data_IF_092458567058
#
_entry.id   IF_092458567058
#
_cell.length_a   1.000
_cell.length_b   1.000
_cell.length_c   1.000
_cell.angle_alpha   90.00
_cell.angle_beta   90.00
_cell.angle_gamma   90.00
#
_symmetry.space_group_name_H-M   'P 1'
#
loop_
_entity.id
_entity.type
_entity.pdbx_description
1 polymer ?
#
# COMPACT_ATOMS: atom_id res chain seq x y z
N UNK A 1 -17.58 2.99 1.19
CA UNK A 1 -17.12 2.92 2.54
C UNK A 1 -18.20 3.72 3.43
N UNK A 2 -18.73 3.54 4.35
CA UNK A 2 -19.98 4.11 4.89
C UNK A 2 -19.37 5.44 5.51
N UNK A 3 -19.79 6.69 5.06
CA UNK A 3 -19.91 8.06 5.35
C UNK A 3 -18.50 8.62 4.66
N UNK A 4 -18.08 7.72 3.09
CA UNK A 4 -17.20 8.61 2.62
C UNK A 4 -17.45 8.48 0.91
N UNK A 5 -17.40 9.85 0.58
CA UNK A 5 -17.48 10.16 -1.13
C UNK A 5 -16.47 8.91 -1.87
N UNK A 6 -16.70 8.53 -2.66
CA UNK A 6 -15.48 8.07 -3.78
C UNK A 6 -15.11 9.05 -5.26
N UNK A 7 -13.72 9.01 -4.83
CA UNK A 7 -13.39 10.16 -6.04
C UNK A 7 -12.26 9.29 -6.65
N UNK A 8 -12.06 9.91 -7.94
CA UNK A 8 -10.81 9.99 -8.89
C UNK A 8 -10.38 11.27 -9.03
N UNK A 9 -8.68 11.30 -9.15
CA UNK A 9 -7.85 12.34 -9.62
C UNK A 9 -7.39 12.00 -10.88
N UNK A 10 -6.75 12.94 -11.56
CA UNK A 10 -5.41 12.64 -12.56
C UNK A 10 -4.17 13.14 -11.41
N UNK A 11 -3.18 12.05 -11.31
CA UNK A 11 -2.11 11.77 -10.51
C UNK A 11 -0.85 11.86 -11.82
N UNK A 12 0.16 11.76 -11.21
CA UNK A 12 1.64 12.13 -12.05
C UNK A 12 1.36 10.85 -13.31
N UNK A 13 0.93 9.21 -12.55
CA UNK A 13 1.18 8.48 -13.96
C UNK A 13 -0.10 7.62 -13.98
N UNK A 14 -1.48 8.76 -13.82
CA UNK A 14 -2.78 8.02 -14.07
C UNK A 14 -3.57 8.63 -12.49
N UNK A 15 -4.53 8.04 -12.88
CA UNK A 15 -5.52 7.71 -12.02
C UNK A 15 -5.55 7.55 -10.62
N UNK A 16 -5.75 8.28 -9.78
CA UNK A 16 -5.61 8.00 -8.29
C UNK A 16 -7.11 7.91 -8.04
N UNK A 17 -7.52 6.78 -7.54
CA UNK A 17 -9.05 6.63 -6.75
C UNK A 17 -8.87 7.03 -5.18
N UNK A 18 -9.81 7.41 -4.35
CA UNK A 18 -9.97 7.58 -3.22
C UNK A 18 -10.83 7.86 -2.68
N UNK A 19 -11.27 7.46 -1.47
CA UNK A 19 -12.50 7.33 -0.74
C UNK A 19 -12.03 8.79 0.19
N UNK A 20 -13.17 9.23 0.26
CA UNK A 20 -12.97 10.88 1.28
C UNK A 20 -13.97 10.98 2.54
N UNK A 21 -13.47 11.28 3.32
CA UNK A 21 -14.94 11.15 4.89
C UNK A 21 -15.04 12.73 4.22
N UNK A 22 -14.86 13.97 3.72
CA UNK A 22 -15.05 15.17 3.03
C UNK A 22 -14.35 16.17 4.16
N UNK A 23 -15.07 17.71 4.29
CA UNK A 23 -14.51 18.29 5.16
C UNK A 23 -15.36 18.79 6.20
N UNK A 24 -16.16 17.98 6.77
CA UNK A 24 -16.88 17.94 8.03
C UNK A 24 -16.43 19.32 9.35
N UNK A 25 -17.15 19.17 10.32
CA UNK A 25 -16.16 20.13 11.39
C UNK A 25 -14.75 19.21 12.21
N UNK A 26 -14.21 18.87 11.60
CA UNK A 26 -13.23 17.89 11.97
C UNK A 26 -11.78 19.34 12.17
N UNK A 27 -11.29 19.32 13.22
CA UNK A 27 -10.26 19.67 13.75
C UNK A 27 -8.97 19.61 13.57
N UNK A 28 -8.79 18.15 13.48
CA UNK A 28 -7.68 17.69 13.76
C UNK A 28 -6.66 17.56 12.13
N UNK A 29 -5.62 17.06 12.35
CA UNK A 29 -4.31 17.25 10.83
C UNK A 29 -4.75 15.92 10.49
N UNK A 30 -5.27 16.30 8.67
CA UNK A 30 -5.08 15.15 8.06
C UNK A 30 -4.86 13.59 7.90
N UNK A 31 -5.54 12.76 7.87
CA UNK A 31 -4.92 11.47 7.92
C UNK A 31 -5.10 10.97 6.02
N UNK A 32 -4.04 10.23 5.84
CA UNK A 32 -3.64 9.38 5.15
C UNK A 32 -3.73 8.15 4.96
N UNK A 33 -4.63 7.25 4.54
CA UNK A 33 -4.56 5.29 5.10
C UNK A 33 -4.02 4.69 3.49
N UNK A 34 -2.73 4.15 3.74
CA UNK A 34 -2.28 3.24 2.82
C UNK A 34 -3.10 2.16 3.02
N UNK A 35 -3.28 1.25 2.09
CA UNK A 35 -3.43 -0.43 2.27
C UNK A 35 -2.19 -1.05 1.33
N UNK A 36 -1.81 -2.22 1.68
CA UNK A 36 -1.02 -3.42 1.43
C UNK A 36 -2.00 -4.25 0.18
N UNK A 37 -0.32 -5.06 0.22
CA UNK A 37 -0.99 -6.29 -0.97
C UNK A 37 -2.10 -7.39 -0.07
N UNK A 38 -2.89 -8.15 -0.77
CA UNK A 38 -3.55 -7.77 -2.15
C UNK A 38 -4.81 -7.08 -2.19
N UNK A 39 -4.89 -5.72 -1.36
CA UNK A 39 -5.71 -5.66 -0.69
C UNK A 39 -6.26 -4.04 -1.41
N UNK A 40 -7.02 -3.47 -1.17
CA UNK A 40 -7.37 -2.23 -1.98
C UNK A 40 -8.08 -1.41 -0.34
N UNK A 41 -8.23 -0.11 -1.02
CA UNK A 41 -8.99 0.83 0.32
C UNK A 41 -10.18 0.48 1.35
N UNK A 42 -10.40 -0.47 0.74
CA UNK A 42 -11.84 -0.96 1.77
C UNK A 42 -11.24 -1.87 2.89
N UNK A 43 -9.82 -1.93 2.99
CA UNK A 43 -9.12 -2.63 4.08
C UNK A 43 -9.79 -1.68 5.68
N UNK A 44 -9.91 -0.63 5.18
CA UNK A 44 -9.42 0.42 6.39
C UNK A 44 -11.24 0.97 6.51
N UNK A 45 -12.06 0.37 6.23
CA UNK A 45 -13.41 0.13 6.49
C UNK A 45 -14.03 0.18 7.85
N UNK A 46 -13.27 -0.79 8.63
CA UNK A 46 -13.50 -0.62 9.79
C UNK A 46 -12.58 0.67 11.08
N UNK A 47 -12.00 0.79 10.58
CA UNK A 47 -10.92 1.81 11.44
C UNK A 47 -11.35 3.76 10.66
N UNK A 48 -11.31 4.06 9.41
CA UNK A 48 -11.75 4.98 9.13
C UNK A 48 -13.05 5.65 9.00
N UNK A 49 -14.39 5.45 9.20
CA UNK A 49 -15.36 6.07 9.63
C UNK A 49 -14.95 6.61 11.52
N UNK A 50 -13.90 5.79 12.56
CA UNK A 50 -13.92 6.09 13.68
C UNK A 50 -12.48 7.60 14.05
N UNK A 51 -11.81 7.02 13.31
CA UNK A 51 -10.75 8.31 12.67
C UNK A 51 -11.58 9.72 12.20
N UNK A 52 -12.81 9.53 11.09
CA UNK A 52 -13.24 10.77 10.44
C UNK A 52 -14.05 11.71 11.52
N UNK A 53 -14.19 10.69 13.01
CA UNK A 53 -15.35 12.08 13.42
C UNK A 53 -14.32 12.97 14.20
N UNK A 54 -12.97 13.11 14.10
CA UNK A 54 -12.27 14.14 14.70
C UNK A 54 -11.39 14.42 13.81
N UNK A 55 -11.09 13.85 12.17
CA UNK A 55 -10.31 13.86 11.20
C UNK A 55 -10.64 13.73 9.75
N UNK A 56 -10.01 14.47 8.77
CA UNK A 56 -10.24 14.53 7.48
C UNK A 56 -9.80 13.22 7.15
N UNK A 57 -10.53 12.18 6.85
CA UNK A 57 -9.60 10.93 6.49
C UNK A 57 -9.52 10.38 4.85
N UNK A 58 -8.62 10.21 4.03
CA UNK A 58 -8.19 9.89 3.00
C UNK A 58 -7.65 8.18 2.98
N UNK A 59 -8.47 7.52 1.95
CA UNK A 59 -8.02 6.39 1.88
C UNK A 59 -7.93 6.09 0.20
N UNK A 60 -6.99 6.20 -0.13
CA UNK A 60 -6.78 5.50 -2.04
C UNK A 60 -6.09 3.92 -1.73
N UNK A 61 -6.38 3.84 -3.13
CA UNK A 61 -5.45 2.77 -3.61
C UNK A 61 -4.36 2.99 -4.23
N UNK A 62 -3.28 2.42 -3.63
CA UNK A 62 -2.11 2.30 -4.20
C UNK A 62 -2.55 2.44 -5.62
N UNK A 63 -0.83 2.79 -6.73
CA UNK A 63 -0.97 2.80 -7.72
C UNK A 63 -0.56 1.16 -8.12
N UNK A 64 -1.23 0.34 -8.96
CA UNK A 64 -1.95 -0.76 -9.54
C UNK A 64 -2.77 -1.56 -8.94
N UNK A 65 -3.58 -0.98 -7.83
CA UNK A 65 -4.34 -1.69 -6.74
C UNK A 65 -5.67 -1.39 -7.10
N UNK A 66 -6.98 -1.66 -7.07
CA UNK A 66 -8.30 -1.25 -6.96
C UNK A 66 -8.14 -0.38 -8.09
N UNK A 67 -8.63 0.16 -8.17
CA UNK A 67 -9.02 1.21 -9.50
C UNK A 67 -8.23 2.75 -9.56
N UNK A 68 -6.88 2.59 -8.79
CA UNK A 68 -6.09 3.22 -9.24
C UNK A 68 -5.41 2.99 -10.99
N UNK A 69 -4.23 4.14 -11.05
CA UNK A 69 -3.55 3.38 -12.54
C UNK A 69 -2.71 2.02 -12.62
N UNK A 70 -2.60 1.61 -14.04
CA UNK A 70 -1.54 0.82 -13.74
C UNK A 70 -0.82 0.56 -15.16
N UNK A 71 -0.15 1.50 -15.04
CA UNK A 71 1.11 1.99 -16.03
C UNK A 71 1.43 0.83 -15.99
N UNK A 72 2.41 0.57 -17.64
CA UNK A 72 3.24 -0.36 -17.98
C UNK A 72 4.39 0.17 -17.87
N UNK A 73 5.87 -0.74 -17.32
CA UNK A 73 6.50 -1.15 -16.72
C UNK A 73 7.38 -0.84 -15.04
N UNK A 74 8.21 -1.68 -14.62
CA UNK A 74 8.40 -1.78 -13.15
C UNK A 74 9.05 -0.61 -12.59
N UNK A 75 9.80 0.30 -13.60
CA UNK A 75 10.12 1.78 -13.01
C UNK A 75 9.29 2.61 -12.34
N UNK A 76 7.65 2.26 -12.76
CA UNK A 76 6.49 3.50 -12.54
C UNK A 76 5.79 2.65 -10.77
N UNK A 77 6.22 1.47 -10.16
CA UNK A 77 5.98 0.59 -8.88
C UNK A 77 7.15 0.64 -8.42
N UNK A 78 8.51 1.82 -7.90
CA UNK A 78 9.04 1.84 -6.63
C UNK A 78 8.31 2.69 -6.05
N UNK A 79 8.71 2.20 -4.02
CA UNK A 79 7.73 3.22 -3.14
C UNK A 79 7.84 4.47 -3.03
N UNK A 80 9.35 5.44 -4.14
CA UNK A 80 9.06 6.26 -4.22
C UNK A 80 8.58 6.63 -5.47
N UNK A 81 8.12 6.46 -6.68
CA UNK A 81 6.98 6.91 -7.46
C UNK A 81 5.49 7.20 -6.75
N UNK A 82 5.55 5.69 -6.05
CA UNK A 82 3.67 5.61 -5.29
C UNK A 82 3.84 6.19 -4.47
N UNK A 83 4.98 6.71 -3.44
CA UNK A 83 5.05 8.33 -2.39
C UNK A 83 4.42 9.63 -3.39
N UNK A 84 5.16 9.47 -4.75
CA UNK A 84 5.08 11.16 -5.52
C UNK A 84 3.26 10.66 -6.16
N UNK A 85 2.64 9.92 -6.08
CA UNK A 85 0.72 9.70 -6.06
C UNK A 85 0.37 10.41 -4.68
N UNK A 86 0.98 9.99 -3.69
CA UNK A 86 0.46 10.29 -2.04
C UNK A 86 0.94 11.78 -2.08
N UNK A 87 2.19 12.18 -2.40
CA UNK A 87 1.96 13.64 -2.27
C UNK A 87 0.91 14.77 -3.22
N UNK A 88 0.88 14.08 -4.17
CA UNK A 88 0.10 14.86 -5.00
C UNK A 88 -1.24 15.17 -4.82
N UNK A 89 -2.07 13.59 -4.43
CA UNK A 89 -3.18 13.80 -3.54
C UNK A 89 -3.12 14.66 -2.24
N UNK A 90 -1.98 14.60 -1.82
CA UNK A 90 -2.19 15.64 -0.29
C UNK A 90 -2.06 17.00 -0.71
N UNK A 91 -1.71 17.04 -1.97
CA UNK A 91 -1.61 18.74 -2.47
C UNK A 91 -2.48 19.22 -3.03
N UNK A 92 -3.67 18.59 -4.52
CA UNK A 92 -4.20 18.87 -4.76
C UNK A 92 -5.94 19.04 -4.09
N UNK A 93 -5.63 18.14 -2.50
CA UNK A 93 -6.75 18.66 -1.60
C UNK A 93 -6.78 19.79 -0.89
N UNK A 94 -5.22 20.15 -0.99
CA UNK A 94 -4.98 21.59 -0.11
C UNK A 94 -4.69 21.09 1.60
N UNK A 95 -4.61 19.50 1.55
CA UNK A 95 -4.05 18.95 3.55
C UNK A 95 -3.00 19.37 4.19
N UNK A 96 -2.13 20.21 3.41
CA UNK A 96 -0.85 20.23 4.46
C UNK A 96 0.08 18.92 4.72
N UNK A 97 0.92 19.48 5.92
CA UNK A 97 1.24 18.41 6.80
C UNK A 97 0.31 17.19 7.48
N UNK A 98 0.41 15.71 6.80
CA UNK A 98 -0.72 14.88 7.30
C UNK A 98 -0.05 13.73 8.26
N UNK A 99 -0.62 13.28 8.80
CA UNK A 99 -0.71 11.85 9.12
C UNK A 99 -0.81 10.68 8.56
N UNK A 100 0.29 9.83 8.16
CA UNK A 100 0.15 9.14 7.13
C UNK A 100 0.20 7.71 7.64
N UNK A 101 -0.33 7.03 7.44
CA UNK A 101 -0.09 5.71 7.67
C UNK A 101 -0.80 4.80 6.99
N UNK A 102 0.51 3.54 7.06
CA UNK A 102 0.77 2.90 6.03
C UNK A 102 0.43 1.28 6.42
N UNK A 103 0.31 0.15 5.61
CA UNK A 103 0.42 -1.40 6.06
C UNK A 103 0.86 -2.23 4.77
N UNK A 104 1.56 -3.26 5.23
CA UNK A 104 2.15 -3.68 3.72
C UNK A 104 2.67 -3.10 3.06
N UNK A 105 2.52 -3.00 1.85
CA UNK A 105 2.86 -1.90 0.48
C UNK A 105 3.05 -0.75 0.44
N UNK A 106 1.71 -0.53 1.29
CA UNK A 106 1.58 0.88 1.58
C UNK A 106 2.63 1.76 2.87
N UNK A 107 2.76 0.84 3.82
CA UNK A 107 3.90 1.31 4.82
C UNK A 107 5.12 1.73 4.41
N UNK A 108 5.93 0.35 3.50
CA UNK A 108 6.86 0.13 2.50
C UNK A 108 6.66 2.33 1.87
N UNK A 109 5.53 2.64 1.26
CA UNK A 109 5.35 3.79 0.19
C UNK A 109 4.91 4.93 1.58
N UNK A 110 5.16 4.93 2.65
CA UNK A 110 5.19 5.61 3.65
C UNK A 110 6.10 6.01 4.30
N UNK A 111 7.00 5.17 4.58
CA UNK A 111 8.39 4.99 4.91
C UNK A 111 9.55 5.47 3.75
N UNK A 112 9.24 5.37 2.43
CA UNK A 112 9.85 5.85 1.32
C UNK A 112 9.71 7.65 1.31
N UNK A 113 8.21 7.95 1.87
CA UNK A 113 7.78 9.47 1.65
C UNK A 113 8.32 9.96 2.67
N UNK A 114 8.58 9.49 4.20
CA UNK A 114 9.05 10.14 5.03
C UNK A 114 10.33 10.33 4.97
N UNK A 115 11.39 9.49 3.97
CA UNK A 115 12.54 9.72 4.24
C UNK A 115 13.04 11.01 2.76
N UNK A 116 12.12 11.07 1.91
CA UNK A 116 12.02 11.90 0.66
C UNK A 116 11.48 13.21 0.83
N UNK A 117 10.30 13.31 1.82
CA UNK A 117 9.62 14.61 1.80
C UNK A 117 9.05 14.53 3.76
N UNK A 118 10.06 14.87 4.68
CA UNK A 118 9.81 14.63 5.68
C UNK A 118 9.09 15.40 6.26
N UNK A 119 8.92 17.11 5.77
CA UNK A 119 8.14 18.13 6.12
C UNK A 119 6.23 17.89 5.77
N UNK A 120 6.32 16.83 4.48
CA UNK A 120 5.09 16.86 4.31
C UNK A 120 3.90 15.87 5.10
N UNK A 121 4.91 15.56 6.70
CA UNK A 121 4.67 14.62 7.29
C UNK A 121 3.77 15.47 8.91
N UNK A 122 3.53 15.38 9.63
CA UNK A 122 3.18 15.45 10.88
C UNK A 122 3.83 14.29 11.76
N UNK A 123 2.91 13.46 10.90
CA UNK A 123 3.49 11.94 11.84
C UNK A 123 3.22 10.49 11.21
N UNK A 124 4.20 9.58 11.35
CA UNK A 124 4.12 8.13 10.50
C UNK A 124 3.56 7.09 11.62
N UNK A 125 2.80 6.36 10.89
CA UNK A 125 2.57 5.20 11.02
C UNK A 125 2.72 3.97 10.40
N UNK A 126 3.58 2.69 10.73
CA UNK A 126 4.07 1.95 10.12
C UNK A 126 3.35 0.18 10.27
N UNK A 127 2.94 -0.29 9.95
CA UNK A 127 1.50 -1.72 10.31
C UNK A 127 2.68 -2.25 9.43
N UNK A 128 3.57 -3.75 10.30
CA UNK A 128 3.70 -4.89 9.76
C UNK A 128 4.74 -5.08 8.61
N UNK A 129 5.84 -4.47 8.20
CA UNK A 129 7.41 -4.17 7.51
C UNK A 129 8.35 -3.84 8.60
N UNK A 130 8.98 -4.30 8.06
CA UNK A 130 10.64 -4.54 8.02
C UNK A 130 10.94 -3.59 6.98
N UNK A 131 11.89 -2.98 6.71
CA UNK A 131 12.14 -1.96 5.37
C UNK A 131 12.92 -2.92 4.89
N UNK A 132 12.27 -2.35 3.62
CA UNK A 132 12.73 -3.53 2.21
C UNK A 132 14.21 -3.58 2.02
N UNK A 133 15.40 -2.52 2.20
CA UNK A 133 16.54 -2.94 2.16
C UNK A 133 17.58 -4.25 3.20
N UNK A 134 16.54 -3.56 4.62
CA UNK A 134 17.12 -4.57 5.76
C UNK A 134 16.11 -5.97 5.60
N UNK A 135 15.26 -5.79 4.86
CA UNK A 135 14.59 -7.46 4.63
C UNK A 135 15.19 -8.43 3.72
N UNK A 136 16.02 -7.71 2.88
CA UNK A 136 16.48 -8.76 1.96
C UNK A 136 18.19 -9.23 1.83
N UNK A 137 18.66 -7.95 3.17
CA UNK A 137 19.81 -8.11 3.26
C UNK A 137 20.34 -9.01 4.77
N UNK A 138 18.89 -9.53 5.56
CA UNK A 138 18.79 -9.86 6.52
C UNK A 138 18.24 -11.63 5.97
N UNK A 139 18.34 -11.85 4.88
CA UNK A 139 17.26 -12.37 3.98
C UNK A 139 18.00 -13.73 4.62
N UNK A 140 16.94 -14.76 5.02
CA UNK A 140 17.24 -16.24 5.52
C UNK A 140 16.13 -17.24 5.28
N UNK A 141 16.27 -18.66 5.66
CA UNK A 141 15.11 -19.81 5.15
C UNK A 141 14.27 -19.34 5.53
N UNK A 142 14.19 -19.00 6.74
CA UNK A 142 12.50 -18.68 7.82
C UNK A 142 12.38 -17.65 6.35
N UNK A 143 12.57 -16.42 6.58
CA UNK A 143 12.58 -15.40 6.04
C UNK A 143 11.60 -15.56 4.74
N UNK A 144 12.48 -16.21 3.78
CA UNK A 144 12.24 -17.07 2.86
C UNK A 144 11.10 -17.60 2.03
N UNK A 145 11.08 -18.66 3.35
CA UNK A 145 9.64 -19.41 3.24
C UNK A 145 8.30 -18.57 3.64
N UNK A 146 8.64 -17.74 4.87
CA UNK A 146 7.56 -17.15 5.18
C UNK A 146 6.92 -15.93 4.20
N UNK A 147 8.14 -15.25 3.12
CA UNK A 147 8.06 -13.97 2.21
C UNK A 147 7.82 -14.87 0.52
N UNK A 148 7.48 -16.12 0.48
CA UNK A 148 7.49 -16.87 -0.65
C UNK A 148 6.97 -15.61 -1.87
N UNK A 149 5.77 -15.30 -1.67
CA UNK A 149 5.23 -14.57 -2.39
C UNK A 149 6.03 -13.31 -3.42
N UNK A 150 6.97 -12.65 -2.42
CA UNK A 150 7.91 -11.67 -2.87
C UNK A 150 8.70 -12.16 -3.76
N UNK A 151 9.18 -13.59 -3.70
CA UNK A 151 10.22 -14.12 -4.71
C UNK A 151 9.37 -14.50 -5.92
N UNK A 152 8.13 -14.69 -5.48
CA UNK A 152 7.41 -15.70 -6.54
C UNK A 152 6.84 -14.42 -7.81
N UNK A 153 6.17 -13.94 -6.91
CA UNK A 153 5.96 -11.92 -7.65
C UNK A 153 7.01 -11.63 -8.76
N UNK A 154 8.01 -11.41 -7.79
CA UNK A 154 9.09 -10.94 -8.76
C UNK A 154 9.80 -11.61 -9.78
N UNK A 155 9.26 -12.96 -10.07
CA UNK A 155 9.93 -13.93 -11.01
C UNK A 155 9.52 -12.56 -12.80
N UNK A 156 10.27 -13.05 -13.97
CA UNK A 156 9.93 -12.09 -15.29
C UNK A 156 8.87 -12.54 -15.57
N UNK A 157 8.56 -11.51 -16.07
CA UNK A 157 6.96 -11.63 -16.71
C UNK A 157 7.38 -12.69 -18.32
N UNK A 158 6.11 -13.45 -18.10
CA UNK A 158 4.84 -13.87 -17.94
C UNK A 158 4.11 -14.85 -16.71
N UNK A 159 5.61 -15.37 -16.04
CA UNK A 159 5.38 -16.16 -15.54
C UNK A 159 4.35 -16.43 -14.05
N UNK A 160 4.40 -15.54 -13.22
CA UNK A 160 3.60 -15.17 -12.30
C UNK A 160 1.86 -15.15 -12.38
N UNK A 161 2.15 -13.89 -13.66
CA UNK A 161 0.89 -13.76 -14.03
C UNK A 161 -0.41 -14.58 -14.67
N UNK A 162 0.37 -15.23 -15.29
CA UNK A 162 -0.31 -16.58 -16.14
C UNK A 162 -1.03 -17.60 -14.90
N UNK A 163 0.62 -17.89 -13.89
CA UNK A 163 -0.33 -18.82 -12.75
C UNK A 163 -1.00 -18.78 -11.76
N UNK A 164 -1.16 -17.00 -11.85
CA UNK A 164 -2.14 -16.45 -11.02
C UNK A 164 -3.25 -16.53 -11.65
N UNK A 165 -3.00 -16.18 -12.97
CA UNK A 165 -4.63 -15.77 -13.52
C UNK A 165 -5.44 -17.03 -14.07
N UNK A 166 -4.58 -18.08 -13.48
CA UNK A 166 -5.64 -19.73 -13.70
C UNK A 166 -6.52 -20.11 -12.86
N UNK A 167 -6.37 -19.21 -11.05
CA UNK A 167 -7.24 -19.20 -10.28
C UNK A 167 -6.60 -18.49 -9.02
N UNK A 168 -7.01 -16.78 -9.68
CA UNK A 168 -6.24 -15.49 -8.83
C UNK A 168 -7.28 -15.70 -6.92
N UNK A 169 -8.94 -16.12 -7.16
CA UNK A 169 -8.60 -15.95 -5.74
C UNK A 169 -8.19 -16.99 -5.38
N UNK A 170 -7.70 -17.84 -5.33
CA UNK A 170 -7.33 -19.18 -4.56
C UNK A 170 -6.29 -18.25 -4.14
N UNK A 171 -5.21 -18.07 -4.99
CA UNK A 171 -4.10 -17.26 -5.25
C UNK A 171 -4.30 -16.19 -3.67
N UNK A 172 -4.69 -15.08 -4.38
CA UNK A 172 -4.76 -13.87 -3.29
C UNK A 172 -5.46 -14.38 -2.22
N UNK A 173 -6.72 -15.32 -2.14
CA UNK A 173 -6.86 -15.74 -0.55
C UNK A 173 -6.07 -16.64 0.15
N UNK A 174 -5.02 -16.93 -0.69
CA UNK A 174 -4.08 -17.81 0.29
C UNK A 174 -3.30 -16.95 0.95
N UNK A 175 -2.87 -15.99 0.22
CA UNK A 175 -1.87 -14.42 0.47
C UNK A 175 -2.43 -14.08 1.80
N UNK A 176 -3.85 -13.54 1.75
CA UNK A 176 -4.53 -13.49 2.98
C UNK A 176 -4.79 -14.06 4.20
N UNK A 177 -4.75 -15.21 4.22
CA UNK A 177 -4.92 -16.57 4.99
C UNK A 177 -4.05 -17.14 5.29
N UNK A 178 -2.81 -16.70 4.62
CA UNK A 178 -1.62 -18.34 5.00
C UNK A 178 -0.51 -17.60 5.97
N UNK A 179 -0.64 -16.38 6.26
CA UNK A 179 0.52 -16.29 7.92
C UNK A 179 -0.24 -16.36 9.14
N UNK A 180 -0.80 -17.59 9.62
CA UNK A 180 -0.72 -18.13 10.47
C UNK A 180 -2.26 -18.25 11.49
N UNK A 181 -3.20 -17.76 10.77
CA UNK A 181 -4.75 -18.18 10.95
C UNK A 181 -4.87 -19.50 10.51
N UNK A 182 -4.82 -20.46 11.24
CA UNK A 182 -5.76 -21.64 10.64
C UNK A 182 -7.33 -21.77 10.48
N UNK A 183 -8.03 -20.77 11.27
CA UNK A 183 -9.55 -20.58 11.23
C UNK A 183 -9.76 -19.15 10.58
N UNK A 184 -10.69 -19.34 9.34
CA UNK A 184 -10.98 -17.85 8.29
C UNK A 184 -11.66 -17.37 9.51
N UNK A 185 -12.30 -16.21 9.15
CA UNK A 185 -11.54 -15.05 9.13
C UNK A 185 -11.78 -13.86 10.04
N UNK A 186 -10.84 -12.96 9.89
CA UNK A 186 -11.02 -11.83 10.40
C UNK A 186 -11.35 -11.02 9.86
N UNK A 187 -11.55 -11.27 8.06
CA UNK A 187 -11.50 -10.54 7.20
C UNK A 187 -13.46 -9.98 6.95
N UNK A 188 -13.37 -8.88 7.26
CA UNK A 188 -14.90 -8.35 6.10
C UNK A 188 -15.02 -8.96 5.10
N UNK A 189 -16.71 -9.47 4.67
CA UNK A 189 -16.63 -10.25 3.25
C UNK A 189 -17.08 -9.09 2.40
N UNK A 190 -17.46 -7.87 2.78
CA UNK A 190 -17.42 -6.68 1.86
C UNK A 190 -15.90 -6.13 1.73
N UNK A 191 -15.32 -6.49 2.19
CA UNK A 191 -13.73 -5.97 2.16
C UNK A 191 -13.43 -6.99 0.64
N UNK A 192 -13.33 -8.16 1.41
CA UNK A 192 -12.59 -9.41 0.40
C UNK A 192 -13.63 -9.37 -0.65
N UNK A 193 -14.85 -9.19 -0.80
CA UNK A 193 -15.45 -8.82 -2.11
C UNK A 193 -14.59 -7.96 -2.90
N UNK A 194 -14.44 -6.93 -2.56
CA UNK A 194 -13.75 -5.41 -3.19
C UNK A 194 -12.73 -6.28 -3.71
N UNK A 195 -11.74 -6.67 -2.85
CA UNK A 195 -10.33 -6.96 -3.05
C UNK A 195 -10.22 -8.22 -4.26
N UNK A 196 -11.36 -9.33 -4.36
CA UNK A 196 -11.60 -10.12 -5.08
C UNK A 196 -12.20 -9.21 -6.48
N UNK A 197 -13.12 -8.19 -6.28
CA UNK A 197 -13.59 -7.43 -7.62
C UNK A 197 -12.12 -6.55 -8.39
N UNK A 198 -10.76 -6.87 -7.65
CA UNK A 198 -9.87 -5.66 -8.16
C UNK A 198 -8.58 -7.28 -8.98
N UNK A 199 -8.48 -7.72 -7.60
CA UNK A 199 -7.43 -9.16 -8.64
C UNK A 199 -8.01 -9.82 -9.27
N UNK A 200 -9.30 -10.06 -10.00
CA UNK A 200 -9.80 -10.63 -11.23
C UNK A 200 -9.22 -9.66 -12.28
N UNK A 201 -8.89 -8.99 -12.17
CA UNK A 201 -8.43 -7.99 -13.51
C UNK A 201 -7.12 -8.35 -13.87
N UNK A 202 -6.72 -8.81 -15.17
CA UNK A 202 -5.43 -8.94 -15.74
C UNK A 202 -4.27 -8.27 -15.48
N UNK A 203 -4.42 -6.76 -15.37
CA UNK A 203 -4.16 -5.36 -15.54
C UNK A 203 -3.40 -5.39 -14.16
N UNK A 204 -4.75 -5.51 -12.93
CA UNK A 204 -4.00 -5.43 -11.36
C UNK A 204 -3.04 -6.74 -11.33
N UNK A 205 -3.65 -8.35 -11.60
CA UNK A 205 -2.03 -9.03 -11.32
C UNK A 205 -0.82 -8.91 -11.96
N UNK A 206 -0.97 -8.01 -13.08
CA UNK A 206 0.93 -7.66 -13.85
C UNK A 206 0.95 -6.55 -12.69
N UNK A 207 0.49 -5.83 -12.69
CA UNK A 207 0.96 -4.42 -12.01
C UNK A 207 1.20 -4.68 -10.38
N UNK A 208 0.62 -5.55 -9.75
CA UNK A 208 1.16 -6.28 -8.63
C UNK A 208 2.34 -6.80 -8.93
N UNK A 209 2.22 -7.56 -9.89
CA UNK A 209 4.05 -8.72 -10.13
C UNK A 209 4.87 -7.34 -10.38
N UNK A 210 4.92 -6.27 -10.81
CA UNK A 210 5.45 -4.84 -11.15
C UNK A 210 5.87 -4.59 -9.73
N UNK A 211 4.94 -4.60 -9.06
CA UNK A 211 5.38 -3.55 -7.90
C UNK A 211 6.07 -4.47 -7.22
N UNK A 212 5.69 -5.93 -6.85
CA UNK A 212 7.14 -6.75 -6.53
C UNK A 212 8.36 -7.06 -7.21
N UNK A 213 8.18 -6.92 -8.29
CA UNK A 213 9.89 -6.40 -9.00
C UNK A 213 10.54 -5.07 -8.68
N UNK A 214 9.57 -3.96 -8.86
CA UNK A 214 10.35 -2.73 -8.25
C UNK A 214 10.82 -2.96 -7.12
N UNK A 215 10.23 -3.60 -5.63
CA UNK A 215 10.75 -4.15 -4.42
C UNK A 215 11.48 -4.59 -4.23
N UNK A 216 12.01 -5.79 -5.40
CA UNK A 216 13.07 -6.35 -5.45
C UNK A 216 14.28 -5.88 -6.30
N UNK A 217 13.94 -4.94 -6.67
CA UNK A 217 15.15 -4.05 -7.41
C UNK A 217 15.56 -2.65 -7.32
N UNK A 218 14.60 -2.35 -7.89
CA UNK A 218 14.82 -0.51 -7.77
C UNK A 218 14.73 0.36 -6.26
N UNK A 219 14.05 -0.79 -5.29
CA UNK A 219 13.94 0.00 -3.87
C UNK A 219 14.94 -0.58 -3.06
N UNK A 220 15.64 -1.87 -3.49
CA UNK A 220 16.61 -1.98 -2.89
C UNK A 220 17.50 -1.61 -2.90
N UNK A 221 17.83 -0.99 -3.83
CA UNK A 221 19.15 -0.17 -4.51
C UNK A 221 18.84 1.45 -3.96
N UNK A 222 17.52 1.98 -3.97
CA UNK A 222 17.00 3.51 -3.89
C UNK A 222 17.31 3.65 -2.48
N UNK A 223 16.96 2.41 -1.27
CA UNK A 223 17.42 2.45 -0.24
C UNK A 223 18.87 2.09 0.23
N UNK A 224 19.39 1.36 -0.33
CA UNK A 224 21.15 1.29 -0.12
C UNK A 224 21.94 2.18 -0.19
N UNK A 225 21.25 3.61 -1.10
CA UNK A 225 22.12 4.81 -1.23
C UNK A 225 21.51 5.77 -0.23
N UNK A 226 20.29 5.18 0.35
CA UNK A 226 20.10 6.22 1.70
C UNK A 226 19.81 5.81 2.61
N UNK A 227 20.90 5.22 3.48
CA UNK A 227 20.78 4.43 4.91
C UNK A 227 21.48 5.39 5.78
N UNK A 228 21.65 6.45 5.29
CA UNK A 228 21.91 7.79 6.63
C UNK A 228 21.00 8.36 6.59
N UNK A 229 19.95 8.48 5.61
CA UNK A 229 18.95 9.04 6.10
C UNK A 229 17.95 8.42 7.06
N UNK A 230 16.84 9.75 7.88
CA UNK A 230 16.15 9.22 9.02
C UNK A 230 14.76 9.97 8.94
N UNK A 231 13.74 8.80 9.77
CA UNK A 231 12.76 9.87 9.84
C UNK A 231 12.60 10.26 10.91
N UNK A 232 12.10 11.60 10.65
CA UNK A 232 12.24 12.81 11.39
C UNK A 232 11.24 13.19 12.47
N UNK A 233 9.86 12.90 11.57
CA UNK A 233 8.68 12.81 12.11
C UNK A 233 8.30 12.06 13.34
N UNK A 234 7.66 12.22 14.23
CA UNK A 234 7.07 11.25 15.16
C UNK A 234 6.74 10.10 14.66
N UNK A 235 7.33 8.98 15.02
CA UNK A 235 6.92 7.57 14.29
C UNK A 235 6.21 6.22 15.06
N UNK A 236 5.44 5.95 15.02
CA UNK A 236 4.78 4.06 15.58
C UNK A 236 5.14 3.32 14.54
N UNK A 237 5.40 2.03 15.24
CA UNK A 237 5.74 0.54 14.44
C UNK A 237 4.69 0.10 15.09
N UNK A 238 3.99 -0.85 14.43
CA UNK A 238 2.37 -1.43 14.55
C UNK A 238 3.49 -2.93 13.93
N UNK A 239 3.30 -4.45 14.82
CA UNK A 239 4.05 -5.68 14.45
C UNK A 239 3.02 -6.65 15.20
N UNK A 240 2.62 -8.17 14.06
CA UNK A 240 2.29 -8.93 14.82
C UNK A 240 3.58 -9.63 15.43
N UNK A 241 3.09 -10.20 16.76
CA UNK A 241 4.02 -11.02 17.29
C UNK A 241 4.35 -12.96 16.44
#
# INVERSE_FOLDING_TARGET
MRGFAEHVMDGPRGPIAYSDSGTGPQTGTPIILLHGFPQTRAMWHGIAPELAKSHRVICPDLRGYGASAKPLGTEHYSFREMASDILALADALDMGPIHLVGHDRGARTAHRLALDAPDALRSLTLMDIVPTHTLFRDLNREVALGYYHWFFLAQANPLPEQMIAADPDRYFMSCLTGWGTSDTPAFDQTAVAAYAKAWRDPETIRAMCDDYRAGASLDVALDASDLDKRVTCPALVLYAK
#
